data_IF_074062234408
#
_entry.id   IF_074062234408
#
_cell.length_a   1.000
_cell.length_b   1.000
_cell.length_c   1.000
_cell.angle_alpha   90.00
_cell.angle_beta   90.00
_cell.angle_gamma   90.00
#
_symmetry.space_group_name_H-M   'P 1'
#
loop_
_entity.id
_entity.type
_entity.pdbx_description
1 polymer ?
2 polymer ?
3 non-polymer ?
4 water ?
#
# COMPACT_ATOMS: atom_id res chain seq x y z
N UNK A 9 -8.33 -9.15 38.31
CA UNK A 9 -7.90 -8.90 36.93
C UNK A 9 -9.08 -8.85 35.97
N UNK A 10 -8.93 -8.07 34.91
CA UNK A 10 -9.93 -8.09 33.87
C UNK A 10 -9.69 -9.25 32.92
N UNK A 11 -10.75 -9.69 32.27
CA UNK A 11 -10.66 -10.76 31.29
C UNK A 11 -10.14 -10.31 29.90
N UNK A 12 -10.31 -9.03 29.55
CA UNK A 12 -9.91 -8.57 28.24
C UNK A 12 -11.06 -8.64 27.26
N UNK A 13 -12.28 -8.53 27.74
CA UNK A 13 -13.48 -8.52 26.89
C UNK A 13 -14.31 -7.27 27.11
N UNK A 14 -15.24 -7.02 26.20
CA UNK A 14 -16.15 -5.91 26.28
C UNK A 14 -17.57 -6.38 26.04
N UNK A 15 -18.46 -5.97 26.92
CA UNK A 15 -19.87 -6.33 26.84
C UNK A 15 -20.70 -5.15 26.35
N UNK A 16 -21.69 -5.44 25.53
CA UNK A 16 -22.65 -4.43 25.12
C UNK A 16 -24.01 -5.09 24.96
N UNK A 17 -25.07 -4.30 25.09
CA UNK A 17 -26.43 -4.80 24.93
C UNK A 17 -26.77 -4.87 23.46
N UNK A 18 -27.53 -5.89 23.07
CA UNK A 18 -27.85 -6.08 21.67
C UNK A 18 -28.53 -4.84 21.12
N UNK A 19 -29.36 -4.19 21.92
CA UNK A 19 -30.04 -2.98 21.43
C UNK A 19 -29.08 -1.80 21.16
N UNK A 20 -27.84 -1.89 21.61
CA UNK A 20 -26.88 -0.82 21.37
C UNK A 20 -25.90 -1.12 20.23
N UNK A 21 -26.12 -2.21 19.48
CA UNK A 21 -25.16 -2.58 18.44
C UNK A 21 -25.05 -1.52 17.36
N UNK A 22 -26.16 -0.92 16.94
CA UNK A 22 -26.06 0.09 15.91
C UNK A 22 -25.31 1.32 16.43
N UNK A 23 -25.55 1.68 17.69
CA UNK A 23 -24.84 2.82 18.30
C UNK A 23 -23.34 2.52 18.41
N UNK A 24 -23.02 1.26 18.65
CA UNK A 24 -21.63 0.83 18.72
C UNK A 24 -20.90 1.06 17.38
N UNK A 25 -21.48 0.57 16.29
CA UNK A 25 -20.79 0.74 15.01
C UNK A 25 -20.86 2.18 14.51
N UNK A 26 -21.90 2.91 14.92
CA UNK A 26 -21.95 4.33 14.61
C UNK A 26 -20.77 5.07 15.23
N UNK A 27 -20.51 4.86 16.51
CA UNK A 27 -19.46 5.62 17.19
C UNK A 27 -18.06 5.07 16.96
N UNK A 28 -17.97 3.78 16.69
CA UNK A 28 -16.66 3.14 16.52
C UNK A 28 -16.20 3.09 15.07
N UNK A 29 -17.13 3.18 14.14
CA UNK A 29 -16.76 3.05 12.72
C UNK A 29 -17.31 4.21 11.88
N UNK A 30 -18.63 4.36 11.81
CA UNK A 30 -19.23 5.32 10.86
C UNK A 30 -18.84 6.76 11.13
N UNK A 31 -18.76 7.13 12.42
CA UNK A 31 -18.50 8.52 12.77
C UNK A 31 -17.16 8.74 13.48
N UNK A 32 -16.31 7.71 13.52
CA UNK A 32 -15.01 7.83 14.17
C UNK A 32 -14.02 8.59 13.30
N UNK A 33 -13.39 9.61 13.88
CA UNK A 33 -12.44 10.45 13.15
C UNK A 33 -11.00 9.94 13.28
N UNK A 34 -10.38 9.60 12.15
CA UNK A 34 -9.01 9.07 12.26
C UNK A 34 -7.99 10.05 12.80
N UNK A 35 -8.29 11.33 12.79
CA UNK A 35 -7.34 12.35 13.26
C UNK A 35 -7.51 12.68 14.75
N UNK A 36 -8.39 11.97 15.44
CA UNK A 36 -8.64 12.26 16.85
C UNK A 36 -7.44 11.96 17.74
N UNK A 37 -7.22 12.77 18.76
CA UNK A 37 -6.05 12.56 19.61
C UNK A 37 -6.16 11.24 20.36
N UNK A 38 -7.39 10.79 20.54
CA UNK A 38 -7.64 9.60 21.33
C UNK A 38 -7.35 8.29 20.60
N UNK A 39 -7.36 8.30 19.26
CA UNK A 39 -7.01 7.07 18.53
C UNK A 39 -5.59 7.12 17.99
N UNK A 40 -4.82 8.14 18.32
CA UNK A 40 -3.42 8.15 17.92
C UNK A 40 -2.67 7.26 18.86
N UNK A 41 -3.17 7.22 20.10
CA UNK A 41 -2.44 6.70 21.24
C UNK A 41 -2.23 5.21 21.13
N UNK A 42 -3.29 4.49 20.74
CA UNK A 42 -3.20 3.07 20.49
C UNK A 42 -3.60 2.83 19.08
N UNK A 43 -2.60 2.71 18.23
CA UNK A 43 -2.91 2.40 16.85
C UNK A 43 -3.61 1.06 16.77
N UNK A 44 -4.71 1.03 16.03
CA UNK A 44 -5.51 -0.16 15.97
C UNK A 44 -6.62 -0.27 16.97
N UNK A 45 -6.84 0.78 17.75
CA UNK A 45 -7.83 0.67 18.83
C UNK A 45 -9.21 0.21 18.39
N UNK A 46 -9.73 0.73 17.26
CA UNK A 46 -11.03 0.22 16.85
C UNK A 46 -11.06 -1.29 16.65
N UNK A 47 -10.03 -1.83 16.00
CA UNK A 47 -9.91 -3.27 15.83
C UNK A 47 -9.85 -4.02 17.15
N UNK A 48 -9.05 -3.51 18.08
CA UNK A 48 -8.96 -4.18 19.39
C UNK A 48 -10.30 -4.15 20.11
N UNK A 49 -11.00 -3.02 20.07
CA UNK A 49 -12.33 -2.92 20.69
C UNK A 49 -13.29 -3.92 20.06
N UNK A 50 -13.34 -3.96 18.73
CA UNK A 50 -14.21 -4.90 18.06
C UNK A 50 -13.88 -6.31 18.46
N UNK A 51 -12.60 -6.66 18.46
CA UNK A 51 -12.25 -8.01 18.85
C UNK A 51 -12.67 -8.34 20.29
N UNK A 52 -12.51 -7.41 21.20
CA UNK A 52 -12.87 -7.66 22.59
C UNK A 52 -14.38 -7.81 22.73
N UNK A 53 -15.13 -7.12 21.88
CA UNK A 53 -16.57 -7.32 21.79
C UNK A 53 -16.90 -8.73 21.24
N UNK A 54 -16.20 -9.17 20.21
CA UNK A 54 -16.36 -10.51 19.66
C UNK A 54 -16.08 -11.54 20.76
N UNK A 55 -15.05 -11.30 21.57
CA UNK A 55 -14.69 -12.24 22.62
C UNK A 55 -15.86 -12.43 23.56
N UNK A 56 -16.51 -11.33 23.96
CA UNK A 56 -17.58 -11.50 24.93
C UNK A 56 -18.77 -12.22 24.31
N UNK A 57 -19.11 -11.89 23.06
CA UNK A 57 -20.22 -12.57 22.41
C UNK A 57 -19.92 -14.05 22.26
N UNK A 58 -18.66 -14.36 21.97
CA UNK A 58 -18.20 -15.75 21.90
C UNK A 58 -18.33 -16.45 23.28
N UNK A 59 -17.92 -15.73 24.33
CA UNK A 59 -18.00 -16.22 25.71
C UNK A 59 -19.44 -16.54 26.08
N UNK A 60 -20.39 -15.75 25.57
CA UNK A 60 -21.80 -15.97 25.84
C UNK A 60 -22.41 -17.09 25.01
N UNK A 61 -21.60 -17.67 24.13
CA UNK A 61 -22.03 -18.70 23.19
C UNK A 61 -23.12 -18.19 22.25
N UNK A 62 -23.07 -16.89 21.95
CA UNK A 62 -24.17 -16.26 21.23
C UNK A 62 -23.78 -16.13 19.75
N UNK A 63 -24.07 -17.17 18.97
CA UNK A 63 -23.65 -17.19 17.57
C UNK A 63 -24.34 -16.08 16.80
N UNK A 64 -25.61 -15.80 17.11
CA UNK A 64 -26.35 -14.74 16.42
C UNK A 64 -25.74 -13.36 16.67
N UNK A 65 -25.29 -13.12 17.89
CA UNK A 65 -24.70 -11.84 18.24
C UNK A 65 -23.33 -11.68 17.58
N UNK A 66 -22.53 -12.74 17.59
CA UNK A 66 -21.24 -12.71 16.89
C UNK A 66 -21.46 -12.43 15.42
N UNK A 67 -22.39 -13.13 14.77
CA UNK A 67 -22.62 -12.89 13.35
C UNK A 67 -23.08 -11.46 13.08
N UNK A 68 -24.00 -10.96 13.88
CA UNK A 68 -24.54 -9.63 13.66
C UNK A 68 -23.45 -8.58 13.78
N UNK A 69 -22.60 -8.69 14.79
CA UNK A 69 -21.53 -7.73 14.96
C UNK A 69 -20.53 -7.78 13.80
N UNK A 70 -20.19 -9.00 13.40
CA UNK A 70 -19.16 -9.21 12.37
C UNK A 70 -19.66 -8.72 11.01
N UNK A 71 -20.92 -8.96 10.72
CA UNK A 71 -21.55 -8.52 9.48
C UNK A 71 -21.66 -6.98 9.48
N UNK A 72 -22.13 -6.43 10.58
CA UNK A 72 -22.27 -4.99 10.74
C UNK A 72 -20.93 -4.26 10.60
N UNK A 73 -19.85 -4.90 11.05
CA UNK A 73 -18.52 -4.33 10.95
C UNK A 73 -18.12 -4.16 9.48
N UNK A 74 -18.26 -5.23 8.70
CA UNK A 74 -17.94 -5.16 7.26
C UNK A 74 -18.83 -4.11 6.59
N UNK A 75 -20.13 -4.13 6.86
CA UNK A 75 -21.04 -3.21 6.21
C UNK A 75 -20.69 -1.75 6.54
N UNK A 76 -20.31 -1.50 7.78
CA UNK A 76 -20.01 -0.14 8.22
C UNK A 76 -18.72 0.36 7.61
N UNK A 77 -17.69 -0.48 7.57
CA UNK A 77 -16.43 -0.07 6.96
C UNK A 77 -16.67 0.24 5.47
N UNK A 78 -17.43 -0.61 4.78
CA UNK A 78 -17.75 -0.31 3.38
C UNK A 78 -18.49 1.02 3.23
N UNK A 79 -19.40 1.32 4.15
CA UNK A 79 -20.13 2.59 4.14
C UNK A 79 -19.19 3.79 4.29
N UNK A 80 -18.27 3.72 5.23
CA UNK A 80 -17.34 4.81 5.46
C UNK A 80 -16.53 5.07 4.22
N UNK A 81 -16.12 4.00 3.55
CA UNK A 81 -15.19 4.16 2.44
C UNK A 81 -15.92 4.57 1.16
N UNK A 82 -17.24 4.38 1.12
CA UNK A 82 -18.06 4.84 -0.01
C UNK A 82 -18.23 6.36 0.11
N UNK A 83 -18.33 6.83 1.34
CA UNK A 83 -18.54 8.24 1.64
C UNK A 83 -17.25 9.05 1.67
N UNK A 84 -16.19 8.48 2.23
CA UNK A 84 -14.94 9.22 2.42
C UNK A 84 -13.77 8.49 1.81
N UNK A 85 -14.06 7.64 0.85
CA UNK A 85 -13.04 6.86 0.18
C UNK A 85 -12.02 7.63 -0.65
N UNK A 86 -12.20 8.93 -0.79
CA UNK A 86 -11.23 9.72 -1.57
C UNK A 86 -10.27 10.45 -0.64
N UNK A 87 -10.39 10.20 0.66
CA UNK A 87 -9.48 10.79 1.64
C UNK A 87 -8.43 9.76 1.99
N UNK A 88 -7.16 10.01 1.67
CA UNK A 88 -6.13 9.04 1.92
C UNK A 88 -6.07 8.62 3.40
N UNK A 89 -6.20 9.56 4.30
CA UNK A 89 -6.08 9.24 5.72
C UNK A 89 -7.18 8.29 6.14
N UNK A 90 -8.40 8.51 5.65
CA UNK A 90 -9.50 7.63 6.03
C UNK A 90 -9.30 6.21 5.50
N UNK A 91 -8.88 6.11 4.25
CA UNK A 91 -8.61 4.80 3.63
C UNK A 91 -7.46 4.08 4.37
N UNK A 92 -6.37 4.77 4.64
CA UNK A 92 -5.26 4.18 5.38
C UNK A 92 -5.71 3.70 6.74
N UNK A 93 -6.50 4.53 7.42
CA UNK A 93 -6.93 4.20 8.78
C UNK A 93 -7.71 2.91 8.76
N UNK A 94 -8.64 2.77 7.82
CA UNK A 94 -9.50 1.58 7.81
C UNK A 94 -8.81 0.37 7.21
N UNK A 95 -7.83 0.57 6.34
CA UNK A 95 -7.02 -0.56 5.91
C UNK A 95 -6.23 -1.14 7.11
N UNK A 96 -5.61 -0.25 7.86
CA UNK A 96 -4.80 -0.60 9.03
C UNK A 96 -5.67 -1.34 10.06
N UNK A 97 -6.85 -0.80 10.29
CA UNK A 97 -7.73 -1.42 11.30
C UNK A 97 -8.32 -2.69 10.82
N UNK A 98 -8.66 -2.81 9.55
CA UNK A 98 -9.18 -4.08 9.03
C UNK A 98 -8.12 -5.17 9.18
N UNK A 99 -6.88 -4.83 8.86
CA UNK A 99 -5.77 -5.74 9.01
C UNK A 99 -5.54 -6.11 10.47
N UNK A 100 -5.54 -5.13 11.36
CA UNK A 100 -5.33 -5.45 12.77
C UNK A 100 -6.44 -6.36 13.27
N UNK A 101 -7.67 -6.11 12.82
CA UNK A 101 -8.79 -6.97 13.23
C UNK A 101 -8.51 -8.39 12.76
N UNK A 102 -8.08 -8.57 11.51
CA UNK A 102 -7.72 -9.86 10.98
C UNK A 102 -6.61 -10.54 11.79
N UNK A 103 -5.56 -9.80 12.12
CA UNK A 103 -4.47 -10.36 12.94
C UNK A 103 -5.00 -10.80 14.32
N UNK A 104 -5.91 -10.02 14.91
CA UNK A 104 -6.47 -10.39 16.21
C UNK A 104 -7.22 -11.68 16.10
N UNK A 105 -8.03 -11.81 15.06
CA UNK A 105 -8.82 -13.00 14.88
C UNK A 105 -7.95 -14.23 14.73
N UNK A 106 -6.76 -14.07 14.14
CA UNK A 106 -5.80 -15.17 14.01
C UNK A 106 -5.06 -15.43 15.34
N UNK A 107 -4.50 -14.37 15.90
CA UNK A 107 -3.68 -14.41 17.10
C UNK A 107 -4.42 -15.06 18.27
N UNK A 108 -5.71 -14.78 18.31
CA UNK A 108 -6.55 -15.25 19.41
C UNK A 108 -7.55 -16.30 18.93
N UNK A 109 -7.21 -17.00 17.85
CA UNK A 109 -8.09 -18.02 17.32
C UNK A 109 -8.04 -19.32 18.09
N UNK A 110 -6.95 -19.56 18.80
CA UNK A 110 -6.72 -20.85 19.43
C UNK A 110 -5.94 -21.82 18.56
N UNK A 111 -5.68 -21.44 17.31
CA UNK A 111 -4.88 -22.24 16.39
C UNK A 111 -3.39 -22.07 16.68
N UNK A 112 -2.71 -23.17 16.99
CA UNK A 112 -1.31 -23.11 17.41
C UNK A 112 -0.39 -22.37 16.44
N UNK A 113 -0.68 -22.45 15.15
CA UNK A 113 0.15 -21.83 14.14
C UNK A 113 0.22 -20.31 14.27
N UNK A 114 -0.75 -19.74 14.97
CA UNK A 114 -0.83 -18.29 15.14
C UNK A 114 -0.42 -17.82 16.54
N UNK A 115 0.08 -18.72 17.39
CA UNK A 115 0.31 -18.41 18.80
C UNK A 115 1.79 -18.37 19.20
N UNK A 116 2.69 -18.44 18.22
CA UNK A 116 4.11 -18.62 18.52
C UNK A 116 4.72 -17.42 19.23
N UNK A 117 4.15 -16.23 19.03
CA UNK A 117 4.70 -15.04 19.64
C UNK A 117 3.87 -14.58 20.83
N UNK A 118 2.88 -15.40 21.21
CA UNK A 118 2.02 -15.04 22.32
C UNK A 118 2.65 -15.26 23.68
N UNK A 119 2.32 -14.36 24.61
CA UNK A 119 2.61 -14.57 26.01
C UNK A 119 1.62 -15.58 26.55
N UNK A 120 1.87 -16.10 27.74
CA UNK A 120 0.95 -17.05 28.33
C UNK A 120 -0.41 -16.43 28.56
N UNK A 121 -0.40 -15.16 28.95
CA UNK A 121 -1.62 -14.45 29.23
C UNK A 121 -2.40 -14.26 27.93
N UNK A 122 -1.71 -13.92 26.85
CA UNK A 122 -2.40 -13.77 25.58
C UNK A 122 -3.06 -15.08 25.16
N UNK A 123 -2.40 -16.20 25.38
CA UNK A 123 -3.03 -17.48 25.08
C UNK A 123 -4.32 -17.73 25.89
N UNK A 124 -4.43 -17.14 27.08
CA UNK A 124 -5.66 -17.25 27.87
C UNK A 124 -6.86 -16.52 27.23
N UNK A 125 -6.58 -15.68 26.23
CA UNK A 125 -7.61 -14.83 25.64
C UNK A 125 -8.15 -15.33 24.31
N UNK A 126 -7.82 -16.56 23.97
CA UNK A 126 -8.36 -17.10 22.75
C UNK A 126 -9.87 -17.32 22.80
N UNK A 127 -10.47 -17.29 21.63
CA UNK A 127 -11.88 -17.62 21.47
C UNK A 127 -12.10 -19.05 21.92
N UNK A 128 -13.30 -19.32 22.41
CA UNK A 128 -13.58 -20.66 22.96
C UNK A 128 -14.71 -21.40 22.24
N UNK A 129 -15.65 -20.68 21.64
CA UNK A 129 -16.82 -21.33 21.05
C UNK A 129 -16.88 -21.36 19.54
N UNK A 130 -16.40 -20.31 18.88
CA UNK A 130 -16.60 -20.20 17.45
C UNK A 130 -15.30 -20.14 16.68
N UNK A 131 -15.30 -20.92 15.60
CA UNK A 131 -14.27 -20.88 14.55
C UNK A 131 -14.69 -19.87 13.51
N UNK A 132 -13.91 -18.78 13.40
CA UNK A 132 -14.23 -17.68 12.50
C UNK A 132 -13.39 -17.68 11.20
N UNK A 133 -12.90 -18.85 10.80
CA UNK A 133 -12.05 -18.93 9.62
C UNK A 133 -12.73 -18.39 8.37
N UNK A 134 -14.03 -18.58 8.21
CA UNK A 134 -14.69 -18.09 7.02
C UNK A 134 -14.80 -16.57 7.03
N UNK A 135 -15.02 -16.00 8.20
CA UNK A 135 -15.06 -14.57 8.33
C UNK A 135 -13.69 -13.98 8.06
N UNK A 136 -12.64 -14.68 8.48
CA UNK A 136 -11.30 -14.17 8.21
C UNK A 136 -11.07 -14.04 6.70
N UNK A 137 -11.62 -14.96 5.95
CA UNK A 137 -11.47 -14.86 4.51
C UNK A 137 -12.20 -13.63 3.96
N UNK A 138 -13.42 -13.39 4.43
CA UNK A 138 -14.19 -12.23 4.04
C UNK A 138 -13.45 -10.95 4.35
N UNK A 139 -12.86 -10.90 5.54
CA UNK A 139 -12.15 -9.74 5.98
C UNK A 139 -10.89 -9.50 5.13
N UNK A 140 -10.16 -10.56 4.81
CA UNK A 140 -8.99 -10.47 3.92
C UNK A 140 -9.38 -9.92 2.55
N UNK A 141 -10.52 -10.40 2.05
CA UNK A 141 -10.97 -9.93 0.74
C UNK A 141 -11.35 -8.44 0.80
N UNK A 142 -11.96 -8.00 1.89
CA UNK A 142 -12.22 -6.58 2.09
C UNK A 142 -10.92 -5.79 2.13
N UNK A 143 -9.92 -6.26 2.87
CA UNK A 143 -8.64 -5.55 2.94
C UNK A 143 -8.04 -5.39 1.54
N UNK A 144 -8.20 -6.39 0.68
CA UNK A 144 -7.67 -6.26 -0.69
C UNK A 144 -8.34 -5.10 -1.40
N UNK A 145 -9.65 -5.01 -1.26
CA UNK A 145 -10.42 -3.92 -1.85
C UNK A 145 -10.02 -2.57 -1.31
N UNK A 146 -9.81 -2.48 0.00
CA UNK A 146 -9.41 -1.21 0.58
C UNK A 146 -8.01 -0.83 0.08
N UNK A 147 -7.11 -1.80 -0.01
CA UNK A 147 -5.75 -1.55 -0.51
C UNK A 147 -5.81 -1.01 -1.94
N UNK A 148 -6.63 -1.62 -2.78
CA UNK A 148 -6.80 -1.12 -4.14
C UNK A 148 -7.24 0.32 -4.14
N UNK A 149 -8.20 0.67 -3.29
CA UNK A 149 -8.67 2.03 -3.12
C UNK A 149 -7.54 2.98 -2.68
N UNK A 150 -6.72 2.53 -1.71
CA UNK A 150 -5.63 3.34 -1.23
C UNK A 150 -4.67 3.64 -2.36
N UNK A 151 -4.33 2.64 -3.16
CA UNK A 151 -3.40 2.84 -4.27
C UNK A 151 -3.97 3.89 -5.21
N UNK A 152 -5.25 3.81 -5.53
CA UNK A 152 -5.86 4.76 -6.45
C UNK A 152 -5.85 6.20 -5.91
N UNK A 153 -6.10 6.38 -4.61
CA UNK A 153 -6.06 7.70 -4.03
C UNK A 153 -4.65 8.28 -4.02
N UNK A 154 -3.66 7.49 -3.62
CA UNK A 154 -2.27 7.96 -3.65
C UNK A 154 -1.84 8.31 -5.08
N UNK A 155 -2.22 7.49 -6.05
CA UNK A 155 -1.89 7.74 -7.44
C UNK A 155 -2.48 9.07 -7.88
N UNK A 156 -3.73 9.34 -7.51
CA UNK A 156 -4.36 10.58 -7.95
C UNK A 156 -3.68 11.79 -7.36
N UNK A 157 -3.15 11.65 -6.15
CA UNK A 157 -2.47 12.74 -5.49
C UNK A 157 -1.10 13.01 -6.12
N UNK A 158 -0.39 11.94 -6.45
CA UNK A 158 0.93 12.08 -7.04
C UNK A 158 0.93 12.47 -8.50
N UNK A 159 -0.08 12.04 -9.24
CA UNK A 159 -0.03 12.15 -10.69
C UNK A 159 0.33 13.56 -11.20
N UNK A 160 -0.29 14.62 -10.65
CA UNK A 160 0.03 15.96 -11.17
C UNK A 160 1.46 16.41 -10.91
N UNK A 161 2.18 15.70 -10.05
CA UNK A 161 3.51 16.13 -9.61
C UNK A 161 4.63 15.46 -10.37
N UNK A 162 4.35 14.31 -10.97
CA UNK A 162 5.41 13.43 -11.38
C UNK A 162 6.22 13.95 -12.56
N UNK A 163 5.59 14.36 -13.65
CA UNK A 163 6.35 14.80 -14.81
C UNK A 163 7.14 16.05 -14.51
N UNK A 164 6.56 17.02 -13.82
CA UNK A 164 7.31 18.23 -13.53
C UNK A 164 8.43 17.94 -12.52
N UNK A 165 8.16 17.11 -11.54
CA UNK A 165 9.16 16.84 -10.54
C UNK A 165 10.31 15.99 -11.02
N UNK A 166 10.03 15.04 -11.90
CA UNK A 166 11.03 14.08 -12.36
C UNK A 166 11.69 14.48 -13.66
N UNK A 167 11.00 15.22 -14.51
CA UNK A 167 11.55 15.54 -15.85
C UNK A 167 11.75 16.99 -16.19
N UNK A 168 10.86 17.88 -15.76
CA UNK A 168 10.88 19.24 -16.29
C UNK A 168 11.69 20.18 -15.43
N UNK A 169 11.55 20.05 -14.12
CA UNK A 169 12.24 20.94 -13.21
C UNK A 169 13.66 20.42 -13.05
N UNK A 170 14.64 21.33 -13.19
CA UNK A 170 16.04 20.93 -13.17
C UNK A 170 16.65 21.00 -11.76
N UNK A 194 0.34 23.91 -6.44
CA UNK A 194 0.51 25.02 -7.37
C UNK A 194 1.63 24.73 -8.36
N UNK A 195 2.86 24.62 -7.84
CA UNK A 195 4.03 24.34 -8.66
C UNK A 195 4.80 23.12 -8.12
N UNK A 196 5.16 22.16 -8.99
CA UNK A 196 5.75 20.91 -8.48
C UNK A 196 7.18 20.62 -8.87
N UNK A 197 7.93 20.19 -7.86
CA UNK A 197 9.34 19.86 -7.99
C UNK A 197 9.60 18.48 -7.38
N UNK A 198 10.82 17.99 -7.48
CA UNK A 198 11.17 16.75 -6.81
C UNK A 198 10.86 16.85 -5.31
N UNK A 199 11.12 18.01 -4.74
CA UNK A 199 10.88 18.17 -3.31
C UNK A 199 9.37 18.03 -3.00
N UNK A 200 8.50 18.43 -3.93
CA UNK A 200 7.07 18.26 -3.76
C UNK A 200 6.75 16.77 -3.63
N UNK A 201 7.39 15.96 -4.46
CA UNK A 201 7.18 14.51 -4.45
C UNK A 201 7.67 13.95 -3.13
N UNK A 202 8.88 14.34 -2.74
CA UNK A 202 9.42 13.83 -1.45
C UNK A 202 8.53 14.20 -0.28
N UNK A 203 8.04 15.45 -0.24
CA UNK A 203 7.17 15.88 0.85
C UNK A 203 5.90 15.05 0.88
N UNK A 204 5.34 14.77 -0.28
CA UNK A 204 4.13 13.99 -0.34
C UNK A 204 4.39 12.54 0.11
N UNK A 205 5.50 11.95 -0.33
CA UNK A 205 5.84 10.60 0.14
C UNK A 205 6.03 10.60 1.64
N UNK A 206 6.64 11.64 2.18
CA UNK A 206 6.82 11.73 3.64
C UNK A 206 5.48 11.74 4.37
N UNK A 207 4.54 12.49 3.82
CA UNK A 207 3.22 12.61 4.39
C UNK A 207 2.48 11.30 4.36
N UNK A 208 2.51 10.64 3.20
CA UNK A 208 1.88 9.32 3.12
C UNK A 208 2.45 8.37 4.18
N UNK A 209 3.78 8.32 4.22
CA UNK A 209 4.44 7.36 5.09
C UNK A 209 4.16 7.69 6.56
N UNK A 210 4.19 8.96 6.95
CA UNK A 210 3.91 9.35 8.33
C UNK A 210 2.51 8.90 8.73
N UNK A 211 1.55 9.15 7.87
CA UNK A 211 0.18 8.78 8.16
C UNK A 211 0.05 7.27 8.32
N UNK A 212 0.63 6.48 7.42
CA UNK A 212 0.54 5.03 7.55
C UNK A 212 1.15 4.54 8.87
N UNK A 213 2.29 5.12 9.23
CA UNK A 213 2.95 4.77 10.50
C UNK A 213 2.04 5.16 11.68
N UNK A 214 1.45 6.34 11.64
CA UNK A 214 0.58 6.79 12.75
C UNK A 214 -0.59 5.84 12.97
N UNK A 215 -1.07 5.25 11.87
CA UNK A 215 -2.20 4.33 11.89
C UNK A 215 -1.84 2.93 12.30
N UNK A 216 -0.54 2.68 12.48
CA UNK A 216 -0.07 1.38 12.86
C UNK A 216 -0.15 0.36 11.74
N UNK A 217 -0.07 0.84 10.51
CA UNK A 217 -0.07 -0.08 9.40
C UNK A 217 1.13 -1.03 9.52
N UNK A 218 0.91 -2.29 9.16
CA UNK A 218 1.96 -3.28 9.26
C UNK A 218 3.16 -2.83 8.46
N UNK A 219 4.35 -2.97 9.01
CA UNK A 219 5.56 -2.64 8.23
C UNK A 219 5.61 -3.36 6.88
N UNK A 220 5.18 -4.60 6.79
CA UNK A 220 5.24 -5.34 5.53
C UNK A 220 4.23 -4.83 4.56
N UNK A 221 3.14 -4.25 5.04
CA UNK A 221 2.16 -3.63 4.17
C UNK A 221 2.63 -2.25 3.73
N UNK A 222 3.20 -1.44 4.59
CA UNK A 222 3.79 -0.16 4.16
C UNK A 222 4.80 -0.42 3.06
N UNK A 223 5.60 -1.46 3.18
CA UNK A 223 6.58 -1.78 2.12
C UNK A 223 5.88 -1.98 0.78
N UNK A 224 4.77 -2.68 0.77
CA UNK A 224 4.05 -2.94 -0.49
C UNK A 224 3.47 -1.66 -1.05
N UNK A 225 2.89 -0.80 -0.22
CA UNK A 225 2.35 0.46 -0.68
C UNK A 225 3.46 1.27 -1.32
N UNK A 226 4.62 1.34 -0.68
CA UNK A 226 5.72 2.18 -1.18
C UNK A 226 6.23 1.58 -2.49
N UNK A 227 6.38 0.29 -2.58
CA UNK A 227 6.76 -0.38 -3.87
C UNK A 227 5.80 0.05 -4.96
N UNK A 228 4.51 0.02 -4.69
CA UNK A 228 3.49 0.36 -5.67
C UNK A 228 3.60 1.82 -6.07
N UNK A 229 3.85 2.74 -5.15
CA UNK A 229 3.99 4.15 -5.43
C UNK A 229 5.20 4.39 -6.29
N UNK A 230 6.30 3.71 -5.98
CA UNK A 230 7.52 3.89 -6.80
C UNK A 230 7.24 3.36 -8.21
N UNK A 231 6.55 2.25 -8.36
CA UNK A 231 6.23 1.73 -9.67
C UNK A 231 5.51 2.79 -10.48
N UNK A 232 4.49 3.40 -9.90
CA UNK A 232 3.73 4.44 -10.57
C UNK A 232 4.61 5.62 -10.95
N UNK A 233 5.45 6.09 -10.06
CA UNK A 233 6.35 7.20 -10.34
C UNK A 233 7.20 6.83 -11.56
N UNK A 234 7.80 5.66 -11.56
CA UNK A 234 8.71 5.27 -12.64
C UNK A 234 7.94 5.11 -13.95
N UNK A 235 6.72 4.58 -13.93
CA UNK A 235 6.00 4.29 -15.15
C UNK A 235 5.53 5.57 -15.79
N UNK A 236 4.97 6.48 -15.01
CA UNK A 236 4.52 7.75 -15.52
C UNK A 236 5.70 8.54 -16.06
N UNK A 237 6.82 8.55 -15.35
CA UNK A 237 7.99 9.24 -15.81
C UNK A 237 8.48 8.67 -17.12
N UNK A 238 8.67 7.36 -17.20
CA UNK A 238 9.20 6.78 -18.45
C UNK A 238 8.22 7.00 -19.58
N UNK A 239 6.92 6.82 -19.34
CA UNK A 239 5.98 6.99 -20.42
C UNK A 239 6.04 8.42 -20.98
N UNK A 240 6.18 9.41 -20.11
CA UNK A 240 6.28 10.81 -20.52
C UNK A 240 7.53 11.05 -21.34
N UNK A 241 8.62 10.44 -20.93
CA UNK A 241 9.89 10.54 -21.64
C UNK A 241 9.74 9.99 -23.08
N UNK A 242 8.95 8.92 -23.24
CA UNK A 242 8.79 8.26 -24.52
C UNK A 242 7.79 8.99 -25.44
N UNK A 243 6.96 9.86 -24.88
CA UNK A 243 5.91 10.55 -25.62
C UNK A 243 6.25 11.97 -26.00
N UNK A 244 7.17 12.57 -25.27
CA UNK A 244 7.68 13.92 -25.60
C UNK A 244 8.84 13.82 -26.58
N UNK A 245 9.25 14.96 -27.14
CA UNK A 245 10.39 14.95 -28.04
C UNK A 245 11.65 15.59 -27.46
N UNK A 246 11.53 16.09 -26.22
CA UNK A 246 12.59 16.92 -25.63
C UNK A 246 13.24 16.34 -24.40
N UNK A 247 12.96 15.09 -24.07
CA UNK A 247 13.49 14.52 -22.82
C UNK A 247 14.60 13.52 -22.99
N UNK A 248 14.98 13.21 -24.22
CA UNK A 248 16.06 12.26 -24.46
C UNK A 248 17.37 12.96 -24.82
N UNK A 249 18.14 13.29 -23.81
CA UNK A 249 19.46 13.89 -24.00
C UNK A 249 20.37 13.42 -22.88
N UNK A 250 21.67 13.60 -23.05
CA UNK A 250 22.62 13.18 -22.03
C UNK A 250 22.30 13.91 -20.75
N UNK A 251 22.02 15.20 -20.85
CA UNK A 251 21.74 16.03 -19.67
C UNK A 251 20.50 15.59 -18.91
N UNK A 252 19.45 15.23 -19.64
CA UNK A 252 18.26 14.70 -18.99
C UNK A 252 18.53 13.36 -18.29
N UNK A 253 19.38 12.55 -18.91
CA UNK A 253 19.79 11.30 -18.29
C UNK A 253 20.41 11.58 -16.94
N UNK A 254 21.31 12.57 -16.88
CA UNK A 254 21.94 12.97 -15.63
C UNK A 254 20.92 13.41 -14.60
N UNK A 255 19.94 14.21 -15.04
CA UNK A 255 18.90 14.71 -14.17
C UNK A 255 18.03 13.59 -13.61
N UNK A 256 17.63 12.65 -14.45
CA UNK A 256 16.86 11.51 -14.02
C UNK A 256 17.66 10.70 -13.01
N UNK A 257 18.94 10.46 -13.31
CA UNK A 257 19.82 9.76 -12.39
C UNK A 257 19.83 10.41 -11.02
N UNK A 258 19.98 11.73 -10.99
CA UNK A 258 19.97 12.46 -9.74
C UNK A 258 18.62 12.32 -9.03
N UNK A 259 17.53 12.47 -9.76
CA UNK A 259 16.22 12.39 -9.14
C UNK A 259 15.99 10.98 -8.57
N UNK A 260 16.35 9.94 -9.31
CA UNK A 260 16.24 8.60 -8.79
C UNK A 260 17.09 8.41 -7.55
N UNK A 261 18.31 8.96 -7.54
CA UNK A 261 19.18 8.82 -6.39
C UNK A 261 18.53 9.43 -5.14
N UNK A 262 17.75 10.48 -5.32
CA UNK A 262 17.08 11.14 -4.19
C UNK A 262 15.90 10.28 -3.68
N UNK A 263 15.20 9.65 -4.61
CA UNK A 263 14.18 8.68 -4.24
C UNK A 263 14.80 7.49 -3.50
N UNK A 264 15.96 7.04 -3.93
CA UNK A 264 16.65 5.96 -3.23
C UNK A 264 17.11 6.36 -1.84
N UNK A 265 17.57 7.60 -1.68
CA UNK A 265 17.93 8.08 -0.36
C UNK A 265 16.71 8.17 0.56
N UNK A 266 15.56 8.52 0.00
CA UNK A 266 14.35 8.54 0.80
C UNK A 266 14.06 7.14 1.31
N UNK A 267 14.18 6.12 0.47
CA UNK A 267 13.97 4.75 0.89
C UNK A 267 14.93 4.41 2.03
N UNK A 268 16.19 4.82 1.88
CA UNK A 268 17.19 4.52 2.90
C UNK A 268 16.81 5.15 4.21
N UNK A 269 16.45 6.42 4.18
CA UNK A 269 16.06 7.13 5.41
C UNK A 269 14.86 6.49 6.13
N UNK A 270 13.97 5.85 5.38
CA UNK A 270 12.79 5.19 5.93
C UNK A 270 12.98 3.69 6.19
N UNK A 271 14.21 3.22 5.99
CA UNK A 271 14.53 1.82 6.20
C UNK A 271 13.66 0.96 5.32
N UNK A 272 13.46 1.40 4.06
CA UNK A 272 12.63 0.66 3.11
C UNK A 272 13.40 0.11 1.91
N UNK A 273 14.69 -0.11 2.07
CA UNK A 273 15.49 -0.55 0.91
C UNK A 273 15.29 -2.00 0.52
N UNK A 274 14.61 -2.79 1.35
CA UNK A 274 14.20 -4.15 0.99
C UNK A 274 12.72 -4.30 0.61
N UNK A 275 12.06 -3.18 0.32
CA UNK A 275 10.66 -3.16 -0.06
C UNK A 275 10.42 -3.60 -1.51
N UNK A 276 11.47 -3.57 -2.32
CA UNK A 276 11.32 -3.87 -3.75
C UNK A 276 11.02 -2.61 -4.52
N UNK A 277 10.93 -1.48 -3.86
CA UNK A 277 10.54 -0.22 -4.52
C UNK A 277 11.59 0.23 -5.51
N UNK A 278 12.86 0.15 -5.15
CA UNK A 278 13.90 0.65 -6.06
C UNK A 278 13.89 -0.16 -7.36
N UNK A 279 13.67 -1.46 -7.26
CA UNK A 279 13.70 -2.38 -8.39
C UNK A 279 12.57 -2.04 -9.37
N UNK A 280 11.47 -1.46 -8.92
CA UNK A 280 10.38 -1.11 -9.83
C UNK A 280 10.79 0.01 -10.77
N UNK A 281 11.84 0.74 -10.43
CA UNK A 281 12.28 1.86 -11.28
C UNK A 281 13.25 1.39 -12.32
N UNK A 282 13.56 0.11 -12.42
CA UNK A 282 14.58 -0.35 -13.38
C UNK A 282 14.38 0.13 -14.84
N UNK A 283 13.15 0.11 -15.38
CA UNK A 283 13.00 0.61 -16.76
C UNK A 283 13.43 2.05 -16.88
N UNK A 284 12.98 2.94 -16.00
CA UNK A 284 13.42 4.33 -16.02
C UNK A 284 14.93 4.46 -15.84
N UNK A 285 15.51 3.72 -14.91
CA UNK A 285 16.93 3.75 -14.65
C UNK A 285 17.72 3.37 -15.91
N UNK A 286 17.23 2.35 -16.60
CA UNK A 286 17.93 1.88 -17.81
C UNK A 286 17.76 2.88 -18.93
N UNK A 287 16.60 3.49 -19.05
CA UNK A 287 16.43 4.54 -20.05
C UNK A 287 17.39 5.68 -19.79
N UNK A 288 17.56 6.08 -18.54
CA UNK A 288 18.51 7.17 -18.26
C UNK A 288 19.94 6.77 -18.60
N UNK A 289 20.32 5.53 -18.29
CA UNK A 289 21.62 4.98 -18.66
C UNK A 289 21.81 4.98 -20.17
N UNK A 290 20.77 4.63 -20.90
CA UNK A 290 20.85 4.53 -22.35
C UNK A 290 21.15 5.90 -22.93
N UNK A 291 20.58 6.94 -22.32
CA UNK A 291 20.88 8.29 -22.76
C UNK A 291 22.35 8.67 -22.63
N UNK A 292 23.10 7.99 -21.76
CA UNK A 292 24.45 8.40 -21.46
C UNK A 292 25.53 7.52 -22.08
N UNK A 293 25.18 6.38 -22.65
CA UNK A 293 26.19 5.52 -23.25
C UNK A 293 26.54 5.91 -24.69
N UNK A 294 27.66 5.38 -25.20
CA UNK A 294 28.00 5.59 -26.60
C UNK A 294 27.05 4.79 -27.50
N UNK A 295 26.81 5.33 -28.69
CA UNK A 295 25.74 4.83 -29.55
C UNK A 295 26.20 4.71 -31.04
N UNK A 296 27.42 4.24 -31.26
CA UNK A 296 28.03 4.28 -32.59
C UNK A 296 28.47 2.93 -33.16
N UNK A 297 29.18 2.13 -32.37
CA UNK A 297 29.86 0.93 -32.89
C UNK A 297 29.10 -0.37 -32.61
N UNK A 298 29.53 -1.46 -33.22
CA UNK A 298 28.94 -2.77 -32.93
C UNK A 298 29.08 -3.10 -31.46
N UNK A 299 30.23 -2.75 -30.87
CA UNK A 299 30.43 -2.96 -29.44
C UNK A 299 29.43 -2.15 -28.61
N UNK A 300 29.21 -0.90 -29.01
CA UNK A 300 28.20 -0.07 -28.35
C UNK A 300 26.79 -0.68 -28.43
N UNK A 301 26.46 -1.26 -29.57
CA UNK A 301 25.17 -1.91 -29.74
C UNK A 301 25.05 -3.14 -28.84
N UNK A 302 26.09 -3.98 -28.84
CA UNK A 302 26.10 -5.16 -27.97
C UNK A 302 25.92 -4.73 -26.50
N UNK A 303 26.62 -3.68 -26.09
CA UNK A 303 26.51 -3.17 -24.73
C UNK A 303 25.09 -2.73 -24.39
N UNK A 304 24.43 -2.02 -25.29
CA UNK A 304 23.08 -1.60 -25.06
C UNK A 304 22.14 -2.80 -24.90
N UNK A 305 22.34 -3.83 -25.75
CA UNK A 305 21.47 -4.99 -25.65
C UNK A 305 21.70 -5.75 -24.35
N UNK A 306 22.93 -5.78 -23.88
CA UNK A 306 23.28 -6.43 -22.62
C UNK A 306 22.73 -5.67 -21.43
N UNK A 307 22.69 -4.34 -21.50
CA UNK A 307 22.31 -3.55 -20.34
C UNK A 307 20.83 -3.28 -20.21
N UNK A 308 20.09 -3.29 -21.31
CA UNK A 308 18.72 -2.87 -21.28
C UNK A 308 17.74 -4.03 -21.20
N UNK A 309 17.92 -4.92 -20.22
CA UNK A 309 17.01 -6.04 -20.08
C UNK A 309 15.61 -5.69 -19.62
N UNK A 310 15.43 -4.51 -19.01
CA UNK A 310 14.15 -4.10 -18.47
C UNK A 310 13.37 -3.20 -19.41
N UNK A 311 13.92 -2.94 -20.61
CA UNK A 311 13.22 -2.15 -21.63
C UNK A 311 12.87 -3.05 -22.77
N UNK A 312 11.71 -2.81 -23.39
CA UNK A 312 11.36 -3.55 -24.58
C UNK A 312 12.18 -3.01 -25.76
N UNK A 313 12.23 -3.79 -26.84
CA UNK A 313 12.91 -3.34 -28.05
C UNK A 313 12.31 -2.03 -28.53
N UNK A 314 10.98 -1.93 -28.49
CA UNK A 314 10.33 -0.71 -28.93
C UNK A 314 10.78 0.49 -28.11
N UNK A 315 10.93 0.29 -26.79
CA UNK A 315 11.37 1.37 -25.93
C UNK A 315 12.82 1.79 -26.22
N UNK A 316 13.69 0.80 -26.37
CA UNK A 316 15.10 1.06 -26.70
C UNK A 316 15.19 1.86 -28.01
N UNK A 317 14.51 1.37 -29.03
CA UNK A 317 14.50 2.02 -30.35
C UNK A 317 13.92 3.45 -30.29
N UNK A 318 12.84 3.65 -29.54
CA UNK A 318 12.27 4.96 -29.36
C UNK A 318 13.26 5.94 -28.77
N UNK A 319 13.89 5.54 -27.66
CA UNK A 319 14.84 6.41 -27.02
C UNK A 319 15.98 6.76 -27.96
N UNK A 320 16.49 5.77 -28.69
CA UNK A 320 17.58 6.06 -29.63
C UNK A 320 17.16 6.99 -30.75
N UNK A 321 15.91 6.86 -31.21
CA UNK A 321 15.41 7.78 -32.24
C UNK A 321 15.19 9.21 -31.72
N UNK A 322 14.79 9.35 -30.46
CA UNK A 322 14.53 10.65 -29.85
C UNK A 322 15.80 11.37 -29.45
N UNK A 323 16.90 10.62 -29.26
CA UNK A 323 18.08 11.18 -28.64
C UNK A 323 18.60 12.43 -29.37
N UNK A 324 18.83 13.50 -28.61
CA UNK A 324 19.35 14.78 -29.11
C UNK A 324 20.79 15.00 -28.66
N UNK A 325 21.70 15.25 -29.61
CA UNK A 325 23.11 15.58 -29.31
C UNK A 325 23.28 16.81 -28.38
N UNK A 326 24.29 16.80 -27.51
CA UNK A 326 24.48 17.87 -26.53
C UNK A 326 24.98 19.16 -27.18
N UNK A 327 25.83 19.02 -28.19
CA UNK A 327 26.27 20.14 -28.99
C UNK A 327 26.85 19.65 -30.30
N UNK A 328 27.53 20.53 -31.02
CA UNK A 328 28.06 20.20 -32.34
C UNK A 328 29.06 19.05 -32.33
N UNK A 329 29.60 18.71 -31.16
CA UNK A 329 30.58 17.64 -31.08
C UNK A 329 29.93 16.27 -30.81
N UNK A 330 28.60 16.23 -30.74
CA UNK A 330 27.86 14.96 -30.67
C UNK A 330 26.92 14.84 -31.89
N UNK A 331 26.72 13.62 -32.40
CA UNK A 331 25.79 13.39 -33.53
C UNK A 331 24.55 12.57 -33.12
N UNK A 332 23.54 12.49 -34.01
CA UNK A 332 22.34 11.68 -33.73
C UNK A 332 22.65 10.22 -33.98
N UNK A 333 21.76 9.34 -33.49
CA UNK A 333 21.94 7.91 -33.67
C UNK A 333 21.57 7.53 -35.11
N UNK A 334 22.40 6.72 -35.76
CA UNK A 334 22.13 6.37 -37.14
C UNK A 334 21.09 5.27 -37.33
N UNK A 335 20.44 5.31 -38.48
CA UNK A 335 19.51 4.25 -38.87
C UNK A 335 20.13 2.86 -38.83
N UNK A 336 21.38 2.75 -39.28
CA UNK A 336 22.05 1.46 -39.30
C UNK A 336 22.27 0.94 -37.88
N UNK A 337 22.59 1.84 -36.96
CA UNK A 337 22.83 1.45 -35.57
C UNK A 337 21.54 0.90 -34.97
N UNK A 338 20.45 1.63 -35.23
CA UNK A 338 19.13 1.19 -34.74
C UNK A 338 18.75 -0.19 -35.32
N UNK A 339 19.04 -0.43 -36.59
CA UNK A 339 18.70 -1.74 -37.16
C UNK A 339 19.54 -2.84 -36.56
N UNK A 340 20.78 -2.53 -36.20
CA UNK A 340 21.65 -3.52 -35.55
C UNK A 340 21.09 -3.94 -34.18
N UNK A 341 20.53 -2.97 -33.46
CA UNK A 341 19.88 -3.24 -32.17
C UNK A 341 18.72 -4.19 -32.38
N UNK A 342 17.89 -3.86 -33.35
CA UNK A 342 16.71 -4.67 -33.67
C UNK A 342 17.10 -6.11 -34.03
N UNK A 343 18.12 -6.26 -34.88
CA UNK A 343 18.61 -7.58 -35.30
C UNK A 343 19.09 -8.38 -34.07
N UNK A 344 19.86 -7.75 -33.20
CA UNK A 344 20.38 -8.43 -32.01
C UNK A 344 19.29 -8.92 -31.06
N UNK A 345 18.19 -8.18 -30.99
CA UNK A 345 17.13 -8.47 -30.03
C UNK A 345 15.99 -9.27 -30.65
N UNK A 346 16.25 -9.81 -31.83
CA UNK A 346 15.23 -10.43 -32.68
C UNK A 346 14.54 -11.64 -32.05
N UNK A 347 15.25 -12.36 -31.18
CA UNK A 347 14.71 -13.59 -30.61
C UNK A 347 14.22 -13.41 -29.16
N UNK A 348 14.07 -12.17 -28.73
CA UNK A 348 13.42 -11.87 -27.47
C UNK A 348 11.95 -12.23 -27.53
N UNK A 349 11.40 -12.68 -26.41
CA UNK A 349 9.96 -12.89 -26.32
C UNK A 349 9.36 -11.53 -26.05
N UNK A 350 9.76 -10.55 -26.85
CA UNK A 350 9.50 -9.15 -26.53
C UNK A 350 8.04 -8.77 -26.69
N UNK A 351 7.51 -8.00 -25.74
CA UNK A 351 6.22 -7.38 -25.95
C UNK A 351 6.39 -6.28 -26.98
N UNK A 352 5.47 -6.20 -27.95
CA UNK A 352 5.66 -5.11 -28.89
C UNK A 352 5.28 -3.73 -28.35
N UNK A 353 4.93 -3.64 -27.07
CA UNK A 353 4.40 -2.40 -26.53
C UNK A 353 5.47 -1.35 -26.25
N UNK A 354 5.05 -0.08 -26.36
CA UNK A 354 5.91 1.04 -26.09
C UNK A 354 5.76 1.54 -24.67
N UNK A 355 4.53 1.57 -24.16
CA UNK A 355 4.30 2.22 -22.86
C UNK A 355 4.13 1.21 -21.74
N UNK A 356 4.65 1.57 -20.57
CA UNK A 356 4.43 0.81 -19.36
C UNK A 356 2.99 0.94 -18.99
N UNK A 357 2.43 -0.13 -18.41
CA UNK A 357 1.08 -0.09 -17.87
C UNK A 357 1.12 0.53 -16.50
N UNK A 358 0.85 1.81 -16.42
CA UNK A 358 1.00 2.51 -15.16
C UNK A 358 -0.12 2.19 -14.18
N UNK A 359 -1.10 1.41 -14.62
CA UNK A 359 -2.23 1.00 -13.77
C UNK A 359 -2.04 -0.45 -13.24
N UNK A 360 -0.92 -1.09 -13.55
CA UNK A 360 -0.61 -2.38 -12.93
C UNK A 360 -0.52 -2.28 -11.41
N UNK A 361 -1.19 -3.21 -10.71
CA UNK A 361 -1.10 -3.26 -9.23
C UNK A 361 -0.56 -4.62 -8.84
N UNK A 362 0.60 -4.63 -8.15
CA UNK A 362 1.18 -5.89 -7.69
C UNK A 362 0.22 -6.53 -6.68
N UNK A 363 0.03 -7.85 -6.76
CA UNK A 363 -0.81 -8.53 -5.77
C UNK A 363 -0.35 -8.29 -4.33
N UNK A 364 -1.29 -7.92 -3.48
CA UNK A 364 -1.02 -7.58 -2.08
C UNK A 364 -1.19 -8.80 -1.19
N UNK A 365 -0.37 -8.86 -0.14
CA UNK A 365 -0.49 -9.88 0.87
C UNK A 365 -0.51 -9.21 2.25
N UNK A 366 -1.12 -9.91 3.22
CA UNK A 366 -1.25 -9.43 4.60
C UNK A 366 -0.70 -10.46 5.56
N UNK A 367 0.62 -10.65 5.56
CA UNK A 367 1.22 -11.65 6.45
C UNK A 367 0.89 -11.38 7.91
N UNK A 368 0.65 -12.46 8.62
CA UNK A 368 0.28 -12.38 10.05
C UNK A 368 1.28 -11.55 10.85
N UNK A 369 0.75 -10.59 11.60
CA UNK A 369 1.58 -9.67 12.38
C UNK A 369 1.01 -9.59 13.81
N UNK A 370 1.39 -10.55 14.65
CA UNK A 370 0.84 -10.53 16.00
C UNK A 370 1.34 -9.33 16.78
N UNK A 371 0.54 -8.91 17.74
CA UNK A 371 0.89 -7.77 18.58
C UNK A 371 1.12 -8.16 20.02
N UNK A 372 1.89 -7.33 20.70
CA UNK A 372 2.20 -7.55 22.09
C UNK A 372 1.19 -6.90 23.01
N UNK A 373 0.20 -6.21 22.47
CA UNK A 373 -0.73 -5.49 23.31
C UNK A 373 -1.56 -6.45 24.17
N UNK A 374 -1.58 -6.21 25.47
CA UNK A 374 -2.33 -7.04 26.40
C UNK A 374 -3.78 -6.55 26.48
N UNK A 375 -4.71 -7.41 26.04
CA UNK A 375 -6.12 -7.01 26.00
C UNK A 375 -6.70 -6.59 27.34
N UNK A 376 -6.24 -7.23 28.41
CA UNK A 376 -6.78 -6.99 29.74
C UNK A 376 -6.39 -5.62 30.31
N UNK A 377 -5.51 -4.89 29.60
CA UNK A 377 -5.01 -3.59 30.05
C UNK A 377 -5.59 -2.45 29.18
N UNK A 378 -6.27 -2.81 28.10
CA UNK A 378 -6.79 -1.81 27.17
C UNK A 378 -7.95 -1.04 27.76
N UNK A 379 -7.78 0.27 27.82
CA UNK A 379 -8.83 1.17 28.29
C UNK A 379 -9.41 1.90 27.10
N UNK A 380 -10.71 2.08 27.06
CA UNK A 380 -11.32 2.86 26.00
C UNK A 380 -11.31 4.32 26.43
N UNK A 381 -10.73 5.23 25.62
CA UNK A 381 -10.79 6.64 25.99
C UNK A 381 -12.21 7.12 26.14
N UNK A 382 -12.47 7.84 27.22
CA UNK A 382 -13.82 8.29 27.51
C UNK A 382 -14.35 9.20 26.41
N UNK A 383 -13.46 9.87 25.68
CA UNK A 383 -13.86 10.84 24.67
C UNK A 383 -14.48 10.21 23.43
N UNK A 384 -14.38 8.89 23.30
CA UNK A 384 -14.87 8.21 22.10
C UNK A 384 -16.38 7.95 22.08
N UNK A 385 -17.05 8.20 23.19
CA UNK A 385 -18.49 8.08 23.28
C UNK A 385 -18.96 6.64 23.30
N UNK A 386 -18.21 5.80 24.00
CA UNK A 386 -18.53 4.37 24.05
C UNK A 386 -18.83 3.94 25.49
N UNK A 387 -19.40 4.85 26.27
CA UNK A 387 -19.64 4.59 27.68
C UNK A 387 -20.65 3.50 27.98
N UNK A 388 -21.42 3.12 26.96
CA UNK A 388 -22.45 2.08 27.09
C UNK A 388 -21.85 0.67 26.93
N UNK A 389 -20.58 0.60 26.55
CA UNK A 389 -19.81 -0.64 26.53
C UNK A 389 -19.15 -0.84 27.89
N UNK A 390 -19.11 -2.08 28.36
CA UNK A 390 -18.53 -2.36 29.67
C UNK A 390 -17.35 -3.30 29.65
N UNK A 391 -16.31 -2.96 30.41
CA UNK A 391 -15.15 -3.83 30.50
C UNK A 391 -15.43 -5.04 31.35
N UNK A 392 -14.96 -6.18 30.88
CA UNK A 392 -15.07 -7.46 31.53
C UNK A 392 -13.66 -8.03 31.63
N UNK B 10 -14.18 -28.66 21.08
CA UNK B 10 -14.06 -28.23 19.69
C UNK B 10 -14.90 -26.99 19.42
N UNK B 11 -14.35 -26.05 18.67
CA UNK B 11 -15.10 -24.87 18.32
C UNK B 11 -15.98 -25.15 17.13
N UNK B 12 -17.06 -24.41 17.03
CA UNK B 12 -18.01 -24.54 15.94
C UNK B 12 -17.80 -23.48 14.85
N UNK B 13 -17.73 -23.96 13.60
CA UNK B 13 -17.48 -23.08 12.47
C UNK B 13 -18.69 -22.21 12.26
N UNK B 14 -18.50 -20.91 12.32
CA UNK B 14 -19.60 -20.00 12.11
C UNK B 14 -19.62 -19.60 10.64
N UNK B 15 -20.72 -19.90 9.99
CA UNK B 15 -20.81 -19.83 8.54
C UNK B 15 -20.92 -18.39 8.00
N UNK B 16 -20.13 -18.07 6.98
CA UNK B 16 -20.28 -16.79 6.28
C UNK B 16 -20.43 -16.91 4.78
N UNK B 17 -21.56 -16.39 4.30
CA UNK B 17 -21.85 -16.30 2.88
C UNK B 17 -22.46 -14.92 2.57
N UNK B 18 -22.67 -14.65 1.29
CA UNK B 18 -23.08 -13.33 0.83
C UNK B 18 -24.34 -12.82 1.53
N UNK B 19 -25.35 -13.68 1.64
CA UNK B 19 -26.65 -13.29 2.17
C UNK B 19 -26.61 -12.77 3.60
N UNK B 20 -25.57 -13.14 4.34
CA UNK B 20 -25.41 -12.66 5.71
C UNK B 20 -25.16 -11.16 5.70
N UNK B 21 -24.49 -10.69 4.64
CA UNK B 21 -24.10 -9.29 4.52
C UNK B 21 -25.15 -8.46 3.79
#
# INVERSE_FOLDING_TARGET
VNIPRKEKDFQGMLEYKKEDEQKLVKNLILELKPRGVAVNLIPGLPAYILFMCVRHADYLNDDQKVRSLLTSTINSIKKVLKKRGDDFETVSFWLSNTCRFLHCLKQYSGEEGFMKHNTSRQNEHCLTNFDLAEYRQVLSDLAIQIYQQLVRVLENILQPMIVSGMLEHETIQGVSGVKPTGLRKRTSSIADEGTYTLDSILRQLNSFHSVMCQHGMDPELIKQVVKQMFYIIGAITLNNLLLRKDMCSWSKGMQIRYNVSQLEEWLRDKNLMNSGAKETLEPLIQAAQLLQVKKKTDDDAEAICSMCNALTTAQIVKVLNLYTPVNEFEERVSVSFIRTIQMRLRDRKDSPQLLMDAKHIFPVTFPFNPSSLALETIQIPASLGLGFISRV
RDQPLNSKKKKRLLSFRDVDFEEDSD
#
